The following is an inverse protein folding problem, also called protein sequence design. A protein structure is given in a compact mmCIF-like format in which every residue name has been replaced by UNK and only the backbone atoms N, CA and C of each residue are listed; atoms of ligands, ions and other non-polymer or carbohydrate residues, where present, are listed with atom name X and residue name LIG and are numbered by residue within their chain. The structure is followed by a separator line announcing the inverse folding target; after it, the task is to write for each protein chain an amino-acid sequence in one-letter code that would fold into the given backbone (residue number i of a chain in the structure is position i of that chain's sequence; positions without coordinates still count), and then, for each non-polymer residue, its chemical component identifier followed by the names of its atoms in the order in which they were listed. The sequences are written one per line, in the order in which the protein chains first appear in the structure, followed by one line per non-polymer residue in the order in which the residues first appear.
data_IF_851150128211
#
_entry.id   IF_851150128211
#
_cell.length_a   1.000
_cell.length_b   1.000
_cell.length_c   1.000
_cell.angle_alpha   90.00
_cell.angle_beta   90.00
_cell.angle_gamma   90.00
#
_symmetry.space_group_name_H-M   'P 1'
#
loop_
_entity.id
_entity.type
_entity.pdbx_description
1 polymer ?
#
# COMPACT_ATOMS: atom_id res chain seq x y z
N UNK A 1 -20.43 -4.59 2.84
CA UNK A 1 -19.41 -4.83 2.68
C UNK A 1 -18.57 -3.83 3.57
N UNK A 2 -17.41 -4.18 3.96
CA UNK A 2 -16.52 -3.82 5.28
C UNK A 2 -16.29 -2.51 4.64
N UNK A 3 -15.77 -1.41 5.28
CA UNK A 3 -15.64 -0.15 4.77
C UNK A 3 -14.33 0.06 3.85
N UNK A 4 -14.26 0.64 2.73
CA UNK A 4 -12.73 0.08 1.60
C UNK A 4 -11.48 0.78 2.52
N UNK A 5 -11.90 1.60 3.02
CA UNK A 5 -10.31 2.50 4.24
C UNK A 5 -10.37 1.54 4.94
N UNK A 6 -11.04 0.79 5.88
CA UNK A 6 -10.37 -0.09 6.70
C UNK A 6 -10.12 -1.34 5.85
N UNK A 7 -10.98 -1.66 5.09
CA UNK A 7 -10.27 -3.03 4.19
C UNK A 7 -8.72 -2.70 3.87
N UNK A 8 -8.51 -1.42 2.73
CA UNK A 8 -7.41 -1.29 2.49
C UNK A 8 -6.50 -1.18 3.70
N UNK A 9 -6.66 -0.88 4.87
CA UNK A 9 -5.79 -0.83 6.00
C UNK A 9 -5.47 -2.15 6.55
N UNK A 10 -6.51 -3.14 7.16
CA UNK A 10 -6.55 -4.15 7.33
C UNK A 10 -5.30 -5.28 6.67
N UNK A 11 -5.32 -4.96 5.19
CA UNK A 11 -4.49 -5.34 4.11
C UNK A 11 -2.83 -5.55 4.13
N UNK A 12 -2.40 -3.85 4.61
CA UNK A 12 -1.55 -3.32 5.04
C UNK A 12 -0.70 -4.17 6.15
N UNK A 13 -1.90 -4.26 7.06
CA UNK A 13 -1.30 -4.79 8.44
C UNK A 13 -1.24 -6.30 8.70
N UNK A 14 -2.23 -7.13 7.83
CA UNK A 14 -1.84 -8.51 7.14
C UNK A 14 -0.90 -8.65 6.67
N UNK A 15 -0.37 -7.81 5.38
CA UNK A 15 0.83 -7.97 4.63
C UNK A 15 2.30 -7.72 6.34
N UNK A 16 2.09 -6.77 6.58
CA UNK A 16 3.11 -6.78 7.71
C UNK A 16 3.11 -8.14 8.65
N UNK A 17 2.36 -8.23 9.40
CA UNK A 17 1.94 -9.70 10.04
C UNK A 17 2.43 -10.98 9.46
N UNK A 18 2.20 -11.16 8.16
CA UNK A 18 2.81 -12.06 7.66
C UNK A 18 4.34 -11.95 7.12
N UNK A 19 4.82 -10.99 7.18
CA UNK A 19 5.99 -10.82 6.68
C UNK A 19 6.96 -10.97 7.96
N UNK A 20 6.79 -10.50 9.63
CA UNK A 20 7.08 -10.74 10.51
C UNK A 20 7.16 -12.14 10.97
N UNK A 21 6.08 -12.55 10.99
CA UNK A 21 5.76 -14.05 11.25
C UNK A 21 6.47 -15.14 10.71
N UNK A 22 6.91 -14.86 9.26
CA UNK A 22 7.99 -15.95 7.94
C UNK A 22 8.83 -14.98 7.45
N UNK A 23 9.75 -14.35 8.18
CA UNK A 23 10.95 -13.62 8.29
C UNK A 23 11.97 -14.20 7.03
N UNK A 24 12.05 -16.02 7.11
CA UNK A 24 12.52 -16.39 6.37
C UNK A 24 11.97 -16.34 5.23
N UNK A 25 11.17 -16.55 4.92
CA UNK A 25 10.37 -16.73 3.51
C UNK A 25 10.28 -15.44 3.45
N UNK A 26 10.67 -14.47 3.90
CA UNK A 26 10.57 -13.00 3.28
C UNK A 26 11.62 -12.39 2.43
N UNK A 27 12.87 -12.91 3.17
CA UNK A 27 13.89 -13.02 2.78
C UNK A 27 14.69 -13.65 1.83
N UNK A 28 13.77 -15.15 1.41
CA UNK A 28 14.17 -15.56 0.05
C UNK A 28 13.08 -14.38 -1.13
N UNK A 29 11.90 -14.54 -0.92
CA UNK A 29 10.92 -13.77 -1.77
C UNK A 29 11.39 -12.02 -2.46
N UNK A 30 12.46 -11.38 -1.57
CA UNK A 30 12.55 -9.96 -1.41
C UNK A 30 13.85 -9.57 -1.52
N UNK A 31 14.57 -10.26 -0.53
CA UNK A 31 15.96 -9.75 0.61
C UNK A 31 17.21 -10.50 -0.53
N UNK A 32 17.02 -10.87 -2.38
CA UNK A 32 18.19 -11.71 -2.75
C UNK A 32 19.41 -12.63 -1.58
N UNK A 33 18.01 -13.20 -0.50
CA UNK A 33 18.81 -14.18 0.46
C UNK A 33 19.57 -15.11 -0.07
N UNK A 34 19.66 -15.94 -1.40
CA UNK A 34 20.54 -16.80 -2.08
C UNK A 34 21.24 -16.01 -3.04
N UNK A 35 22.56 -16.17 -2.95
CA UNK A 35 23.45 -15.88 -3.93
C UNK A 35 23.27 -16.65 -5.72
N UNK A 36 23.25 -15.98 -6.40
CA UNK A 36 22.73 -16.35 -8.18
C UNK A 36 21.31 -16.88 -8.34
N UNK A 37 20.35 -16.56 -7.11
CA UNK A 37 19.17 -17.07 -7.61
C UNK A 37 18.06 -15.81 -8.02
N UNK A 38 17.61 -16.64 -9.28
CA UNK A 38 16.67 -15.46 -9.44
C UNK A 38 15.20 -16.61 -9.73
N UNK A 39 14.28 -15.76 -9.28
CA UNK A 39 12.86 -16.18 -9.24
C UNK A 39 12.58 -16.76 -10.71
N UNK A 40 11.77 -17.64 -11.07
CA UNK A 40 11.35 -18.01 -12.34
C UNK A 40 10.34 -17.51 -12.48
N UNK A 41 9.74 -17.26 -14.11
CA UNK A 41 8.05 -16.78 -14.07
C UNK A 41 7.21 -17.10 -13.40
N UNK A 42 7.18 -18.54 -13.66
CA UNK A 42 6.27 -18.96 -12.05
C UNK A 42 6.00 -18.01 -11.22
N UNK A 43 6.91 -18.43 -9.90
CA UNK A 43 7.64 -17.75 -8.87
C UNK A 43 6.62 -16.11 -9.13
N UNK A 44 7.42 -15.39 -9.97
CA UNK A 44 7.22 -13.68 -10.29
C UNK A 44 5.41 -14.22 -10.51
N UNK A 45 4.72 -14.77 -11.20
CA UNK A 45 3.31 -15.37 -11.44
C UNK A 45 2.52 -15.37 -9.81
N UNK A 46 2.72 -16.42 -8.99
CA UNK A 46 2.80 -16.19 -8.02
C UNK A 46 2.45 -15.34 -6.70
N UNK A 47 4.18 -14.96 -7.03
CA UNK A 47 3.95 -13.46 -6.39
C UNK A 47 2.79 -12.59 -6.38
N UNK A 48 2.77 -12.04 -7.68
CA UNK A 48 1.44 -11.23 -8.33
C UNK A 48 0.30 -11.37 -7.87
N UNK A 49 -0.04 -12.79 -8.24
CA UNK A 49 -1.53 -13.41 -7.67
C UNK A 49 -1.73 -13.39 -5.93
N UNK A 50 -0.99 -12.61 -5.31
CA UNK A 50 -1.07 -12.35 -4.17
C UNK A 50 -1.53 -11.21 -3.96
N UNK A 51 -1.07 -10.64 -5.08
CA UNK A 51 -1.17 -8.84 -5.14
C UNK A 51 -2.62 -8.44 -5.61
N UNK A 52 -3.25 -9.62 -6.21
CA UNK A 52 -5.46 -9.37 -6.65
C UNK A 52 -6.04 -9.14 -5.62
N UNK A 53 -6.10 -9.74 -4.58
CA UNK A 53 -6.66 -8.90 -3.47
C UNK A 53 -6.67 -7.89 -3.17
N UNK A 54 -5.25 -7.04 -3.43
CA UNK A 54 -5.20 -5.75 -2.88
C UNK A 54 -5.69 -4.71 -4.31
N UNK A 55 -5.51 -5.43 -4.99
CA UNK A 55 -5.52 -4.98 -6.36
C UNK A 55 -6.95 -4.49 -6.82
N UNK A 56 -8.12 -5.97 -5.89
CA UNK A 56 -9.13 -5.59 -6.19
C UNK A 56 -10.30 -4.52 -4.87
N UNK A 57 -9.30 -4.81 -3.68
CA UNK A 57 -9.78 -3.73 -2.50
C UNK A 57 -9.35 -2.11 -2.90
N UNK A 58 -8.21 -1.90 -4.03
CA UNK A 58 -8.00 -0.86 -4.40
C UNK A 58 -9.43 -0.79 -5.24
N UNK A 59 -9.32 -1.12 -6.70
CA UNK A 59 -10.55 -0.76 -7.39
C UNK A 59 -12.10 -0.75 -6.75
N UNK A 60 -12.13 -1.70 -5.87
CA UNK A 60 -13.56 -1.01 -4.92
C UNK A 60 -13.12 0.59 -4.41
N UNK A 61 -12.66 0.30 -3.84
CA UNK A 61 -12.09 1.70 -3.07
C UNK A 61 -12.13 3.44 -4.15
N UNK A 62 -12.05 2.65 -5.13
CA UNK A 62 -12.05 3.89 -6.12
C UNK A 62 -13.94 4.26 -7.01
N UNK A 63 -14.61 2.96 -6.87
CA UNK A 63 -15.84 3.00 -7.33
C UNK A 63 -16.41 3.49 -6.44
N UNK A 64 -16.25 3.74 -4.90
CA UNK A 64 -16.73 4.56 -4.06
C UNK A 64 -16.32 6.15 -3.87
N UNK A 65 -15.33 6.26 -4.72
CA UNK A 65 -14.93 7.40 -4.94
C UNK A 65 -13.54 7.53 -3.28
N UNK A 66 -13.51 6.46 -2.45
CA UNK A 66 -12.56 6.81 -1.39
C UNK A 66 -11.11 6.99 -1.96
N UNK A 67 -11.01 6.70 -2.91
CA UNK A 67 -9.69 6.84 -4.19
C UNK A 67 -10.08 7.47 -5.49
N UNK A 68 -8.81 8.25 -5.85
CA UNK A 68 -9.43 8.80 -7.27
C UNK A 68 -9.40 7.92 -8.48
N UNK A 69 -10.39 7.75 -9.02
CA UNK A 69 -10.40 6.89 -10.34
C UNK A 69 -8.78 7.21 -11.14
N UNK A 70 -8.21 5.68 -11.10
CA UNK A 70 -7.51 5.36 -12.13
C UNK A 70 -6.78 4.32 -12.78
N UNK A 71 -6.06 3.51 -12.63
CA UNK A 71 -5.68 2.64 -12.34
C UNK A 71 -5.27 1.70 -11.36
N UNK A 72 -5.90 0.39 -10.92
CA UNK A 72 -5.79 -0.16 -9.43
C UNK A 72 -4.15 -0.31 -9.50
N UNK A 73 -3.91 -0.89 -10.08
CA UNK A 73 -2.76 -2.09 -10.33
C UNK A 73 -1.71 -0.92 -10.09
N UNK A 74 -1.39 0.26 -11.09
CA UNK A 74 -0.79 1.76 -10.25
C UNK A 74 -0.77 2.06 -8.80
N UNK A 75 -1.90 1.86 -8.46
CA UNK A 75 -2.18 2.81 -7.25
C UNK A 75 -1.85 1.07 -6.30
N UNK A 76 -2.48 0.04 -6.26
CA UNK A 76 -1.77 -1.09 -5.79
C UNK A 76 -0.63 -1.30 -5.38
N UNK A 77 0.48 -0.98 -6.44
CA UNK A 77 1.98 -1.48 -6.50
C UNK A 77 2.56 0.04 -5.42
N UNK A 78 1.80 1.42 -5.82
CA UNK A 78 2.78 2.12 -4.71
C UNK A 78 2.37 1.97 -3.29
N UNK A 79 0.94 1.70 -2.96
CA UNK A 79 0.31 1.36 -1.06
C UNK A 79 1.78 0.11 -1.01
N UNK A 80 1.51 -0.88 -1.57
CA UNK A 80 2.56 -2.30 -1.75
C UNK A 80 3.63 -1.63 -0.99
N UNK A 81 4.44 -0.60 -2.00
CA UNK A 81 6.06 -0.49 -2.03
C UNK A 81 6.09 0.19 -0.60
N UNK A 82 4.91 1.13 -0.34
CA UNK A 82 5.40 1.74 1.30
C UNK A 82 5.41 0.55 2.33
N UNK A 83 4.28 -0.30 2.33
CA UNK A 83 4.13 -1.12 3.46
C UNK A 83 5.74 -2.13 2.95
N UNK A 84 5.93 -2.25 1.80
CA UNK A 84 7.17 -3.27 1.66
C UNK A 84 8.12 -2.55 2.34
N UNK A 85 8.52 -1.52 1.97
CA UNK A 85 9.63 -0.56 2.44
C UNK A 85 9.96 -0.45 3.60
N UNK A 86 8.92 -0.34 4.85
CA UNK A 86 8.80 -0.11 6.20
C UNK A 86 9.30 -1.53 6.63
N UNK A 87 8.63 -2.36 5.95
CA UNK A 87 8.71 -3.98 6.47
C UNK A 87 10.07 -4.72 6.65
N UNK A 88 10.47 -4.08 5.05
CA UNK A 88 11.89 -4.53 5.23
C UNK A 88 13.25 -3.72 6.06
N UNK A 89 12.75 -2.84 6.32
CA UNK A 89 13.71 -2.39 7.43
C UNK A 89 13.86 -2.71 8.36
N UNK A 90 12.47 -2.87 9.03
CA UNK A 90 11.84 -3.46 10.17
C UNK A 90 12.87 -5.09 10.45
N UNK A 91 12.40 -5.51 9.34
CA UNK A 91 13.33 -7.37 9.32
C UNK A 91 14.49 -7.08 9.39
N UNK A 92 15.75 -6.20 8.60
CA UNK A 92 16.88 -6.48 8.34
C UNK A 92 17.29 -5.61 9.70
N UNK A 93 16.47 -4.82 10.49
CA UNK A 93 16.93 -4.04 11.65
C UNK A 93 16.99 -2.96 11.92
N UNK A 94 17.31 -1.91 10.69
CA UNK A 94 17.26 -0.66 10.04
C UNK A 94 16.31 0.27 10.55
N UNK A 95 15.20 -0.27 11.45
CA UNK A 95 14.16 0.32 12.14
C UNK A 95 14.27 -0.67 13.11
N UNK A 96 13.77 -0.45 14.25
CA UNK A 96 13.58 -1.45 15.47
C UNK A 96 11.86 -0.95 16.53
N UNK A 97 11.13 -1.50 16.90
CA UNK A 97 10.47 -1.64 18.42
C UNK A 97 9.17 -0.49 17.42
N UNK A 98 9.19 0.71 18.25
CA UNK A 98 7.97 2.03 18.05
C UNK A 98 8.49 2.65 16.94
N UNK A 99 9.60 2.69 16.14
CA UNK A 99 9.57 3.24 15.10
C UNK A 99 9.60 2.88 13.97
N UNK A 100 9.54 1.24 13.85
CA UNK A 100 9.42 0.64 12.59
C UNK A 100 8.05 0.64 12.57
N UNK A 101 6.91 0.31 13.96
CA UNK A 101 5.42 0.26 13.58
C UNK A 101 5.15 1.81 13.25
N UNK A 102 6.13 2.73 13.93
CA UNK A 102 5.36 4.62 13.39
C UNK A 102 6.06 4.70 12.16
N UNK A 103 6.85 4.66 11.41
CA UNK A 103 7.16 4.64 9.63
C UNK A 103 6.54 3.81 9.15
N UNK A 104 5.72 2.57 9.21
CA UNK A 104 4.85 1.77 8.26
C UNK A 104 3.85 2.62 8.47
N UNK A 105 3.25 2.98 9.51
CA UNK A 105 1.72 3.35 9.53
C UNK A 105 1.64 4.92 9.10
N UNK A 106 3.09 5.29 8.60
CA UNK A 106 3.13 7.07 8.16
C UNK A 106 3.34 6.28 6.66
N UNK A 107 3.91 5.74 6.30
CA UNK A 107 4.38 5.89 4.71
C UNK A 107 2.94 4.76 4.03
N UNK A 108 2.21 4.40 4.63
CA UNK A 108 0.91 3.67 4.50
C UNK A 108 -0.12 4.35 4.07
N UNK A 109 -0.35 5.84 5.29
CA UNK A 109 -1.46 6.47 5.20
C UNK A 109 -0.88 7.74 4.35
N UNK A 110 0.33 7.99 3.86
CA UNK A 110 0.62 9.02 3.17
C UNK A 110 0.70 8.09 1.74
N UNK A 111 0.83 6.96 1.75
CA UNK A 111 0.71 6.39 0.10
C UNK A 111 -0.73 6.55 -0.32
N UNK A 112 -1.71 6.03 0.65
CA UNK A 112 -3.33 6.18 0.78
C UNK A 112 -3.58 7.71 0.42
N UNK A 113 -3.28 8.78 1.42
CA UNK A 113 -3.20 10.20 1.25
C UNK A 113 -3.26 10.79 -0.45
N UNK A 114 -1.79 10.62 -0.82
CA UNK A 114 -1.52 10.54 -2.31
C UNK A 114 -2.41 10.14 -3.20
N UNK A 115 -3.07 8.85 -2.96
CA UNK A 115 -4.03 8.42 -4.13
C UNK A 115 -5.69 8.77 -3.22
N UNK A 116 -6.04 9.56 -2.60
CA UNK A 116 -6.77 10.09 -2.30
C UNK A 116 -7.65 11.20 -3.43
N UNK A 117 -8.92 11.64 -4.01
CA UNK A 117 -9.52 12.62 -4.27
C UNK A 117 -8.84 13.91 -4.10
N UNK A 118 -8.74 14.84 -5.01
CA UNK A 118 -7.86 16.12 -4.48
C UNK A 118 -8.90 17.04 -3.96
N UNK A 119 -9.47 17.65 -2.63
CA UNK A 119 -10.21 18.07 -2.78
C UNK A 119 -10.33 19.46 -3.22
N UNK A 120 -11.08 19.47 -4.27
CA UNK A 120 -11.05 21.13 -4.98
C UNK A 120 -11.20 22.18 -3.59
N UNK A 121 -10.51 23.29 -4.23
CA UNK A 121 -11.13 24.57 -3.49
C UNK A 121 -11.90 25.02 -3.43
N UNK A 122 -13.12 24.85 -2.85
CA UNK A 122 -14.31 25.41 -2.83
C UNK A 122 -14.14 26.78 -3.42
N UNK A 123 -14.49 27.46 -4.71
CA UNK A 123 -14.10 28.73 -5.24
C UNK A 123 -15.15 29.54 -4.25
N UNK A 124 -15.12 30.59 -3.53
CA UNK A 124 -15.67 31.34 -3.19
C UNK A 124 -16.55 32.06 -4.03
N UNK A 125 -18.06 31.93 -4.25
CA UNK A 125 -19.23 32.35 -5.00
C UNK A 125 -18.98 33.53 -5.01
N UNK A 126 -19.33 33.78 -6.47
CA UNK A 126 -19.07 35.37 -7.18
C UNK A 126 -20.28 36.53 -6.44
N UNK A 127 -19.29 37.61 -5.97
CA UNK A 127 -20.34 37.80 -5.53
C UNK A 127 -20.77 39.13 -6.30
N UNK A 128 -22.34 38.71 -7.32
CA UNK A 128 -22.43 39.37 -8.07
C UNK A 128 -22.84 40.65 -7.31
N UNK A 129 -22.78 41.97 -7.46
CA UNK A 129 -23.46 43.07 -7.91
C UNK A 129 -24.39 43.62 -6.45
N UNK A 130 -24.28 45.13 -6.00
CA UNK A 130 -25.18 46.17 -5.81
C UNK A 130 -24.39 47.50 -6.01
N UNK A 131 -24.25 48.25 -7.19
CA UNK A 131 -24.17 49.04 -7.12
C UNK A 131 -25.75 50.32 -7.36
#
# INVERSE_FOLDING_TARGET
MPDPAVRLRELAHAYRRSALTDRSFYAVMFEAAVPGYRPGPESLAAAWSSMVVLVDAVRDAMDTGLLRAGDPEAVGRLLHAAAHGSVSLDISGHLTGDDALRCFRELTSAAFAASAPSSSPSQPEGQALRT
#
